data_IF_014265367741
#
_entry.id   IF_014265367741
#
_cell.length_a   1.000
_cell.length_b   1.000
_cell.length_c   1.000
_cell.angle_alpha   90.00
_cell.angle_beta   90.00
_cell.angle_gamma   90.00
#
_symmetry.space_group_name_H-M   'P 1'
#
loop_
_entity.id
_entity.type
_entity.pdbx_description
1 polymer ?
#
# COMPACT_ATOMS: atom_id res chain seq x y z
N UNK A 1 11.11 4.94 2.23
CA UNK A 1 9.81 4.93 1.88
C UNK A 1 9.87 4.50 0.22
N UNK A 2 9.24 3.20 -0.44
CA UNK A 2 8.99 3.59 -2.12
C UNK A 2 8.00 4.82 -2.37
N UNK A 3 8.41 5.14 -3.45
CA UNK A 3 7.82 6.15 -4.05
C UNK A 3 7.03 5.51 -5.02
N UNK A 4 5.83 6.26 -5.70
CA UNK A 4 5.06 5.83 -6.12
C UNK A 4 4.79 5.01 -7.24
N UNK A 5 5.97 5.88 -7.77
CA UNK A 5 6.21 4.73 -9.29
C UNK A 5 7.17 3.63 -8.99
N UNK A 6 8.07 3.83 -7.95
CA UNK A 6 8.90 2.88 -7.59
C UNK A 6 7.86 1.51 -7.19
N UNK A 7 7.01 1.35 -6.93
CA UNK A 7 5.82 0.56 -6.70
C UNK A 7 4.95 0.14 -7.60
N UNK A 8 4.22 0.83 -8.70
CA UNK A 8 3.96 0.32 -9.90
C UNK A 8 5.11 -0.14 -10.22
N UNK A 9 6.43 0.18 -10.68
CA UNK A 9 7.09 -0.76 -11.33
C UNK A 9 7.31 -2.25 -11.09
N UNK A 10 7.50 -2.02 -9.61
CA UNK A 10 7.42 -3.58 -8.83
C UNK A 10 6.30 -4.32 -8.94
N UNK A 11 5.38 -3.61 -9.24
CA UNK A 11 4.12 -4.14 -9.44
C UNK A 11 3.47 -5.26 -10.65
N UNK A 12 3.87 -3.92 -11.59
CA UNK A 12 4.13 -4.31 -12.77
C UNK A 12 5.05 -5.35 -13.18
N UNK A 13 6.08 -5.40 -13.17
CA UNK A 13 6.60 -6.74 -12.85
C UNK A 13 6.48 -8.20 -12.56
N UNK A 14 5.99 -7.47 -11.06
CA UNK A 14 4.94 -9.10 -10.60
C UNK A 14 3.96 -9.53 -11.61
N UNK A 15 3.29 -8.74 -12.21
CA UNK A 15 1.94 -8.92 -12.61
C UNK A 15 2.83 -9.56 -13.81
N UNK A 16 3.17 -9.31 -14.91
CA UNK A 16 4.34 -9.91 -15.88
C UNK A 16 5.22 -11.38 -15.50
N UNK A 17 4.82 -11.78 -14.30
CA UNK A 17 5.20 -12.94 -14.20
C UNK A 17 6.71 -13.28 -13.56
N UNK A 18 7.51 -11.68 -13.37
CA UNK A 18 8.95 -12.22 -13.06
C UNK A 18 9.22 -12.73 -11.38
N UNK A 19 10.50 -13.22 -11.82
CA UNK A 19 11.29 -13.77 -10.19
C UNK A 19 11.41 -12.70 -9.49
N UNK A 20 11.13 -12.98 -8.27
CA UNK A 20 12.29 -11.69 -6.97
C UNK A 20 13.41 -11.54 -7.46
N UNK A 21 14.10 -12.62 -8.43
CA UNK A 21 15.39 -12.21 -8.39
C UNK A 21 15.79 -11.21 -9.57
N UNK A 22 15.00 -11.54 -10.27
CA UNK A 22 14.82 -10.41 -11.80
C UNK A 22 13.69 -8.88 -11.40
N UNK A 23 13.03 -9.00 -10.39
CA UNK A 23 12.43 -8.05 -9.79
C UNK A 23 13.92 -6.72 -9.46
N UNK A 24 14.90 -7.50 -8.47
CA UNK A 24 16.07 -7.00 -7.65
C UNK A 24 16.91 -6.51 -8.90
N UNK A 25 17.20 -7.52 -9.83
CA UNK A 25 18.20 -6.58 -10.68
C UNK A 25 17.08 -5.63 -12.04
N UNK A 26 15.86 -5.48 -12.29
CA UNK A 26 15.19 -4.34 -13.04
C UNK A 26 15.45 -3.11 -12.11
N UNK A 27 14.78 -3.28 -10.75
CA UNK A 27 14.70 -2.59 -9.58
C UNK A 27 16.35 -1.55 -9.46
N UNK A 28 17.22 -2.19 -9.27
CA UNK A 28 18.77 -1.58 -9.28
C UNK A 28 19.11 -1.28 -10.36
N UNK A 29 19.05 -1.72 -11.96
CA UNK A 29 18.99 -0.76 -13.10
C UNK A 29 18.39 0.12 -13.45
N UNK A 30 16.93 0.40 -13.12
CA UNK A 30 16.21 1.41 -13.35
C UNK A 30 16.30 2.70 -12.38
N UNK A 31 16.73 2.19 -10.67
CA UNK A 31 16.42 3.62 -9.69
C UNK A 31 17.87 3.40 -8.96
N UNK A 32 19.10 2.56 -9.44
CA UNK A 32 20.26 2.24 -9.07
C UNK A 32 20.45 2.36 -7.38
N UNK A 33 19.30 1.68 -6.77
CA UNK A 33 19.27 1.57 -5.43
C UNK A 33 19.16 0.20 -4.94
N UNK A 34 19.20 -0.45 -3.76
CA UNK A 34 19.01 -1.15 -2.88
C UNK A 34 17.14 -1.62 -3.00
N UNK A 35 17.07 -3.00 -3.54
CA UNK A 35 15.59 -3.11 -3.98
C UNK A 35 14.79 -3.77 -2.65
N UNK A 36 13.94 -3.64 -2.65
CA UNK A 36 12.73 -3.44 -1.37
C UNK A 36 12.67 -4.99 -1.07
N UNK A 37 12.69 -5.58 -0.06
CA UNK A 37 12.69 -7.09 0.45
C UNK A 37 11.49 -7.90 -0.32
N UNK A 38 11.88 -9.54 0.04
CA UNK A 38 10.73 -9.73 -1.06
C UNK A 38 9.41 -10.24 -0.19
N UNK A 39 9.38 -9.43 1.16
CA UNK A 39 8.13 -9.27 1.58
C UNK A 39 7.10 -8.05 1.32
N UNK A 40 8.02 -6.80 1.09
CA UNK A 40 7.07 -5.83 0.47
C UNK A 40 7.09 -6.27 -0.68
N UNK A 41 8.00 -6.39 -1.68
CA UNK A 41 7.76 -7.03 -2.74
C UNK A 41 6.17 -8.19 -2.74
N UNK A 42 6.18 -8.70 -2.60
CA UNK A 42 4.94 -9.57 -2.03
C UNK A 42 3.37 -9.32 -2.00
N UNK A 43 3.54 -8.49 -0.90
CA UNK A 43 2.86 -6.76 -0.13
C UNK A 43 2.22 -6.44 -1.03
N UNK A 44 3.31 -5.58 -2.18
CA UNK A 44 2.90 -4.42 -3.17
C UNK A 44 2.02 -5.39 -4.48
N UNK A 45 2.55 -6.54 -4.87
CA UNK A 45 2.10 -7.54 -5.94
C UNK A 45 0.47 -8.24 -5.64
N UNK A 46 0.42 -8.04 -3.99
CA UNK A 46 -0.54 -8.52 -3.63
C UNK A 46 -2.04 -7.29 -3.33
N UNK A 47 -1.54 -6.11 -3.14
CA UNK A 47 -2.28 -5.20 -2.76
C UNK A 47 -2.55 -4.76 -4.42
N UNK A 48 -1.54 -4.25 -4.96
CA UNK A 48 -2.21 -4.10 -6.91
C UNK A 48 -3.00 -5.49 -7.11
N UNK A 49 -2.92 -6.88 -6.96
CA UNK A 49 -4.08 -7.84 -7.40
C UNK A 49 -5.33 -7.96 -7.01
N UNK A 50 -5.54 -7.11 -5.76
CA UNK A 50 -6.89 -6.98 -5.25
C UNK A 50 -7.42 -5.31 -5.58
N UNK A 51 -6.80 -4.56 -5.30
CA UNK A 51 -7.25 -2.79 -5.63
C UNK A 51 -6.87 -2.40 -6.78
N UNK A 52 -6.34 -2.50 -7.61
CA UNK A 52 -5.52 -1.83 -9.00
C UNK A 52 -5.17 -1.12 -8.72
N UNK A 53 -4.95 -0.55 -6.87
CA UNK A 53 -4.45 1.02 -6.56
C UNK A 53 -3.13 0.55 -6.21
N UNK A 54 -2.10 1.32 -6.67
CA UNK A 54 -0.97 1.57 -5.63
C UNK A 54 -0.50 2.91 -4.98
N UNK A 55 -1.30 3.78 -4.60
CA UNK A 55 -1.49 4.93 -4.40
C UNK A 55 -2.08 3.80 -2.93
N UNK A 56 -1.36 4.91 -1.81
CA UNK A 56 -2.02 5.31 -0.25
C UNK A 56 -3.26 5.94 -0.42
N UNK A 57 -4.35 5.19 -0.52
CA UNK A 57 -5.67 5.82 -0.12
C UNK A 57 -5.40 6.57 1.04
N UNK A 58 -5.58 7.97 1.26
CA UNK A 58 -5.91 8.23 2.66
C UNK A 58 -7.12 7.54 3.39
N UNK A 59 -6.54 6.59 4.18
CA UNK A 59 -7.65 6.17 4.94
C UNK A 59 -8.69 7.15 5.48
N UNK A 60 -9.65 8.01 5.19
CA UNK A 60 -10.72 8.27 5.70
C UNK A 60 -10.39 7.72 7.06
N UNK A 61 -10.44 8.62 8.04
CA UNK A 61 -9.95 8.52 9.89
C UNK A 61 -11.18 8.39 10.02
N UNK A 62 -11.78 6.91 10.68
CA UNK A 62 -13.11 7.22 11.89
C UNK A 62 -13.41 8.32 11.72
N UNK A 63 -15.11 8.39 11.42
CA UNK A 63 -15.70 9.30 11.59
C UNK A 63 -15.03 10.31 12.58
N UNK A 64 -15.13 11.32 13.06
CA UNK A 64 -14.96 12.07 14.28
C UNK A 64 -16.07 12.46 14.83
N UNK A 65 -16.72 11.35 15.40
CA UNK A 65 -17.89 11.39 16.27
C UNK A 65 -17.92 12.60 16.88
N UNK A 66 -18.42 13.42 16.67
CA UNK A 66 -18.22 14.89 17.76
C UNK A 66 -18.53 14.75 18.85
N UNK A 67 -17.94 15.13 20.34
CA UNK A 67 -18.19 14.76 21.40
C UNK A 67 -19.60 15.04 21.91
N UNK A 68 -20.12 15.93 21.30
CA UNK A 68 -21.76 16.07 21.18
C UNK A 68 -22.68 15.13 20.71
N UNK A 69 -21.95 14.19 20.03
CA UNK A 69 -22.89 13.00 19.43
C UNK A 69 -22.57 11.97 20.23
N UNK A 70 -21.57 11.45 20.97
CA UNK A 70 -21.41 10.60 21.97
C UNK A 70 -21.80 11.00 23.10
N UNK A 71 -21.94 12.32 23.89
CA UNK A 71 -23.03 12.48 25.07
C UNK A 71 -24.42 12.60 24.93
N UNK A 72 -25.08 12.80 23.56
CA UNK A 72 -26.39 12.29 23.60
C UNK A 72 -26.19 10.74 23.70
N UNK A 73 -25.59 9.87 23.18
CA UNK A 73 -25.21 8.25 23.20
C UNK A 73 -25.39 7.81 24.86
N UNK A 74 -24.90 8.91 25.54
CA UNK A 74 -24.75 8.11 26.75
C UNK A 74 -26.20 8.80 28.24
N UNK A 75 -26.84 9.98 27.12
CA UNK A 75 -28.14 10.32 28.19
C UNK A 75 -29.04 9.49 27.62
N UNK A 76 -28.85 8.33 26.66
CA UNK A 76 -29.83 7.66 26.51
C UNK A 76 -30.23 6.16 26.94
N UNK A 77 -28.94 5.92 27.79
CA UNK A 77 -28.58 4.81 28.96
C UNK A 77 -28.65 4.93 30.01
N UNK A 78 -30.23 4.97 30.54
CA UNK A 78 -30.74 5.11 31.80
C UNK A 78 -29.98 4.04 32.65
#
# INVERSE_FOLDING_TARGET
MLSLEERISIASWKQSGKTYKKVCQLYQRKYGKQPPTRNNIRLLANKFRRTGRMADEKRPGQPSISDDTVKRLYQNCS
#
